data_IF_235806901685
#
_entry.id   IF_235806901685
#
_cell.length_a   1.000
_cell.length_b   1.000
_cell.length_c   1.000
_cell.angle_alpha   90.00
_cell.angle_beta   90.00
_cell.angle_gamma   90.00
#
_symmetry.space_group_name_H-M   'P 1'
#
loop_
_entity.id
_entity.type
_entity.pdbx_description
1 polymer ?
#
# COMPACT_ATOMS: atom_id res chain seq x y z
N UNK A 1 0.25 -12.10 -30.58
CA UNK A 1 -1.00 -12.08 -29.90
C UNK A 1 -0.83 -11.42 -28.09
N UNK A 2 -1.89 -11.05 -27.90
CA UNK A 2 -1.70 -9.63 -26.78
C UNK A 2 -2.46 -11.07 -25.87
N UNK A 3 -0.96 -11.16 -24.87
CA UNK A 3 -1.93 -12.23 -23.91
C UNK A 3 -2.37 -11.56 -22.81
N UNK A 4 -3.52 -11.71 -22.15
CA UNK A 4 -4.22 -11.24 -21.59
C UNK A 4 -5.25 -11.97 -20.35
N UNK A 5 -5.25 -11.67 -19.69
CA UNK A 5 -6.55 -13.15 -18.50
C UNK A 5 -8.16 -12.20 -18.18
N UNK A 6 -8.63 -12.40 -18.80
CA UNK A 6 -10.13 -11.83 -18.61
C UNK A 6 -10.78 -12.97 -16.79
N UNK A 7 -11.26 -12.16 -16.20
CA UNK A 7 -12.25 -12.45 -15.23
C UNK A 7 -13.20 -11.67 -15.01
N UNK A 8 -14.55 -12.87 -14.57
CA UNK A 8 -15.79 -12.16 -15.38
C UNK A 8 -16.74 -12.60 -14.32
N UNK A 9 -17.34 -11.66 -13.54
CA UNK A 9 -18.61 -12.11 -12.65
C UNK A 9 -19.47 -11.06 -12.47
N UNK A 10 -21.04 -11.84 -11.63
CA UNK A 10 -22.10 -11.25 -12.27
C UNK A 10 -22.16 -10.28 -10.42
N UNK A 11 -22.30 -9.07 -11.09
CA UNK A 11 -22.82 -7.48 -10.12
C UNK A 11 -24.43 -6.97 -10.20
N UNK A 12 -24.45 -7.06 -8.82
CA UNK A 12 -25.98 -6.52 -8.34
C UNK A 12 -25.84 -5.23 -9.36
N UNK A 13 -27.02 -4.30 -9.48
CA UNK A 13 -26.77 -3.28 -10.18
C UNK A 13 -26.07 -2.51 -9.09
N UNK A 14 -27.00 -2.24 -8.20
CA UNK A 14 -26.84 -1.09 -7.47
C UNK A 14 -25.13 -1.38 -5.91
N UNK A 15 -24.67 -2.40 -6.61
CA UNK A 15 -23.51 -3.00 -6.08
C UNK A 15 -22.23 -2.49 -7.05
N UNK A 16 -22.28 -1.98 -8.34
CA UNK A 16 -21.53 -1.70 -9.55
C UNK A 16 -20.20 -0.65 -8.95
N UNK A 17 -20.75 -0.01 -8.53
CA UNK A 17 -19.78 0.86 -7.68
C UNK A 17 -18.89 0.62 -6.56
N UNK A 18 -19.44 0.22 -5.70
CA UNK A 18 -18.52 -0.52 -4.74
C UNK A 18 -17.16 -1.64 -5.51
N UNK A 19 -17.91 -2.57 -6.26
CA UNK A 19 -17.19 -3.31 -6.83
C UNK A 19 -15.95 -2.60 -7.79
N UNK A 20 -16.44 -1.55 -8.86
CA UNK A 20 -15.60 -0.50 -9.17
C UNK A 20 -14.13 0.10 -8.42
N UNK A 21 -15.06 0.75 -7.03
CA UNK A 21 -13.85 1.35 -6.51
C UNK A 21 -12.87 0.17 -5.58
N UNK A 22 -13.48 -0.67 -5.21
CA UNK A 22 -12.62 -1.54 -4.62
C UNK A 22 -11.66 -2.49 -5.63
N UNK A 23 -11.97 -2.81 -7.03
CA UNK A 23 -11.09 -3.14 -7.71
C UNK A 23 -10.30 -1.88 -8.07
N UNK A 24 -10.38 -0.85 -8.47
CA UNK A 24 -9.29 0.46 -8.98
C UNK A 24 -8.75 0.39 -7.30
N UNK A 25 -9.47 0.58 -6.01
CA UNK A 25 -8.24 0.48 -4.95
C UNK A 25 -7.41 -0.92 -4.81
N UNK A 26 -7.30 -1.89 -5.41
CA UNK A 26 -6.80 -3.23 -5.07
C UNK A 26 -5.80 -3.24 -6.22
N UNK A 27 -5.91 -2.74 -7.65
CA UNK A 27 -5.35 -2.86 -8.44
C UNK A 27 -3.73 -1.44 -8.46
N UNK A 28 -4.35 -0.51 -7.26
CA UNK A 28 -3.55 0.63 -7.48
C UNK A 28 -1.96 0.45 -7.84
N UNK A 29 -1.29 -0.11 -6.76
CA UNK A 29 0.05 -0.66 -6.63
C UNK A 29 0.35 -1.78 -7.97
N UNK A 30 -0.17 -1.85 -9.26
CA UNK A 30 0.24 -2.63 -9.97
C UNK A 30 0.65 -2.40 -11.47
N UNK A 31 1.02 -1.05 -10.98
CA UNK A 31 1.65 -0.20 -12.25
C UNK A 31 2.21 -1.18 -13.99
N UNK A 32 2.48 -2.24 -13.66
CA UNK A 32 3.36 -2.54 -14.95
C UNK A 32 1.96 -3.66 -15.54
N UNK A 33 0.98 -3.63 -15.21
CA UNK A 33 0.00 -4.18 -15.62
C UNK A 33 -1.34 -3.36 -15.94
N UNK A 34 -1.87 -3.24 -17.78
CA UNK A 34 -2.80 -2.43 -17.67
C UNK A 34 -4.67 -3.25 -17.45
N UNK A 35 -5.02 -2.43 -17.12
CA UNK A 35 -6.70 -3.39 -16.64
C UNK A 35 -7.48 -2.30 -17.14
N UNK A 36 -8.90 -3.39 -17.37
CA UNK A 36 -9.92 -2.40 -18.33
C UNK A 36 -11.51 -3.13 -17.07
N UNK A 37 -12.05 -2.95 -17.27
CA UNK A 37 -13.24 -3.04 -16.61
C UNK A 37 -14.29 -3.03 -17.67
N UNK A 38 -14.63 -3.96 -18.52
CA UNK A 38 -15.66 -4.16 -19.37
C UNK A 38 -17.03 -4.57 -18.79
N UNK A 39 -18.27 -3.50 -19.44
CA UNK A 39 -19.81 -4.18 -19.00
C UNK A 39 -20.46 -4.65 -19.62
N UNK A 40 -21.76 -5.46 -19.27
CA UNK A 40 -22.57 -6.64 -19.93
C UNK A 40 -22.55 -5.56 -21.50
N UNK A 41 -22.57 -4.19 -21.84
CA UNK A 41 -22.92 -3.61 -23.08
C UNK A 41 -21.29 -3.42 -23.81
N UNK A 42 -20.96 -3.88 -23.35
CA UNK A 42 -19.23 -3.96 -24.37
C UNK A 42 -18.57 -2.57 -23.87
N UNK A 43 -19.43 -1.61 -23.04
CA UNK A 43 -18.34 -0.82 -22.91
C UNK A 43 -16.77 -0.86 -22.59
N UNK A 44 -16.04 -0.41 -22.76
CA UNK A 44 -14.47 -0.32 -21.88
C UNK A 44 -14.32 0.28 -21.65
N UNK A 45 -13.76 0.23 -19.99
CA UNK A 45 -12.74 1.77 -19.19
C UNK A 45 -11.61 0.93 -18.90
N UNK A 46 -10.85 1.57 -19.18
CA UNK A 46 -9.31 1.58 -18.64
C UNK A 46 -9.24 2.12 -17.07
N UNK A 47 -9.02 0.72 -16.63
CA UNK A 47 -8.30 1.41 -15.26
C UNK A 47 -6.90 2.56 -14.69
N UNK A 48 -6.99 3.66 -14.87
CA UNK A 48 -5.66 4.58 -14.85
C UNK A 48 -5.50 5.13 -13.65
N UNK A 49 -5.06 4.53 -12.99
CA UNK A 49 -3.85 4.91 -11.87
C UNK A 49 -3.83 6.15 -11.74
N UNK A 50 -4.52 6.94 -10.83
CA UNK A 50 -4.82 8.05 -10.97
C UNK A 50 -3.64 8.45 -9.94
N UNK A 51 -3.39 7.98 -8.56
CA UNK A 51 -2.30 8.35 -8.05
C UNK A 51 -0.67 7.95 -8.37
N UNK A 52 -0.18 9.49 -8.82
CA UNK A 52 1.10 9.56 -8.88
C UNK A 52 1.98 9.20 -8.21
N UNK A 53 3.30 8.53 -7.66
CA UNK A 53 4.83 8.68 -6.84
C UNK A 53 5.30 9.66 -6.56
N UNK A 54 4.95 10.37 -5.05
CA UNK A 54 5.81 11.52 -5.15
C UNK A 54 7.04 10.88 -4.18
N UNK A 55 7.15 10.10 -3.54
CA UNK A 55 7.82 9.32 -2.96
C UNK A 55 8.27 7.90 -3.02
N UNK A 56 9.38 7.18 -2.65
CA UNK A 56 9.45 5.63 -2.52
C UNK A 56 10.61 5.15 -2.05
N UNK A 57 10.57 4.65 -1.02
CA UNK A 57 11.38 4.05 -0.72
C UNK A 57 11.72 2.41 -0.34
N UNK A 58 12.56 2.01 0.54
CA UNK A 58 12.55 0.05 0.73
C UNK A 58 11.34 -0.05 1.80
N UNK A 59 10.50 1.22 2.83
CA UNK A 59 9.65 0.56 3.24
C UNK A 59 8.33 1.19 3.33
N UNK A 60 8.26 2.26 2.51
CA UNK A 60 7.17 3.22 1.36
C UNK A 60 6.45 3.58 1.05
N UNK A 61 5.67 3.59 0.04
CA UNK A 61 5.25 5.00 -0.88
C UNK A 61 4.18 5.62 -0.31
N UNK A 62 4.51 6.89 -0.74
CA UNK A 62 3.55 8.21 -0.71
C UNK A 62 3.06 8.66 -2.10
N UNK A 63 1.88 8.78 -2.30
CA UNK A 63 1.22 8.90 -3.43
C UNK A 63 0.52 10.50 -3.27
N UNK A 64 0.32 11.07 -4.83
CA UNK A 64 -0.85 12.07 -4.80
C UNK A 64 -1.56 11.88 -4.59
N UNK A 65 -2.35 11.76 -3.64
CA UNK A 65 -3.76 10.70 -2.69
C UNK A 65 -4.41 11.86 -2.03
N UNK A 66 -5.41 11.31 -1.39
CA UNK A 66 -6.46 12.04 -0.48
C UNK A 66 -5.95 12.22 0.64
N UNK A 67 -5.38 13.55 1.20
CA UNK A 67 -4.60 13.19 3.10
C UNK A 67 -5.43 13.02 4.00
N UNK A 68 -6.86 12.21 3.94
CA UNK A 68 -7.72 11.62 4.70
C UNK A 68 -7.67 9.97 5.00
N UNK A 69 -7.06 9.97 3.35
CA UNK A 69 -6.93 8.07 3.22
C UNK A 69 -6.06 7.39 4.10
N UNK A 70 -6.63 6.42 4.52
CA UNK A 70 -6.11 5.24 5.77
C UNK A 70 -4.92 4.60 4.92
N UNK A 71 -3.75 4.80 5.69
CA UNK A 71 -2.68 3.99 4.89
C UNK A 71 -2.58 2.20 4.72
N UNK A 72 -2.28 1.24 3.74
CA UNK A 72 -2.15 0.63 3.44
C UNK A 72 -0.85 -0.39 3.55
N UNK A 73 -1.30 -1.98 3.93
CA UNK A 73 -0.08 -2.48 3.51
C UNK A 73 0.17 -3.09 2.03
N UNK A 74 1.13 -3.06 1.79
CA UNK A 74 1.76 -3.16 0.35
C UNK A 74 2.42 -4.34 0.68
N UNK A 75 1.87 -5.67 0.23
CA UNK A 75 3.01 -6.68 0.04
C UNK A 75 3.77 -6.91 -1.23
N UNK A 76 4.95 -7.15 -1.09
CA UNK A 76 6.06 -6.79 -2.13
C UNK A 76 7.40 -7.78 -2.01
N UNK A 77 7.41 -8.74 -3.65
CA UNK A 77 8.70 -9.34 -3.22
C UNK A 77 10.06 -9.33 -2.47
N UNK A 78 10.20 -8.02 -2.49
CA UNK A 78 11.34 -7.24 -1.74
C UNK A 78 11.22 -5.52 -1.48
N UNK A 79 12.35 -4.97 -0.44
CA UNK A 79 11.96 -3.83 -0.15
C UNK A 79 12.09 -2.81 -1.41
N UNK A 80 13.02 -2.98 -2.42
CA UNK A 80 13.27 -2.53 -3.52
C UNK A 80 12.22 -2.41 -4.87
N UNK A 81 11.27 -3.23 -4.38
CA UNK A 81 10.03 -3.64 -5.39
C UNK A 81 9.13 -1.97 -5.81
N UNK A 82 9.03 -1.88 -6.79
CA UNK A 82 7.70 0.03 -6.72
C UNK A 82 6.24 -0.81 -6.80
N UNK A 83 6.02 -2.34 -7.19
CA UNK A 83 4.88 -2.72 -7.09
C UNK A 83 4.62 -4.21 -6.26
N UNK A 84 3.68 -4.00 -5.22
CA UNK A 84 2.96 -5.31 -4.71
C UNK A 84 1.68 -5.17 -4.71
N UNK A 85 0.96 -6.53 -3.79
CA UNK A 85 0.37 -6.25 -3.67
C UNK A 85 -0.91 -5.47 -2.67
N UNK A 86 -1.87 -5.15 -2.56
CA UNK A 86 -2.74 -4.26 -2.02
C UNK A 86 -3.54 -5.11 -0.63
N UNK A 87 -3.28 -5.56 0.28
CA UNK A 87 -4.14 -6.16 1.44
C UNK A 87 -5.08 -5.43 2.08
N UNK A 88 -4.96 -4.02 1.60
CA UNK A 88 -6.04 -3.11 2.44
C UNK A 88 -5.39 -2.22 3.67
N UNK A 89 -6.22 -1.42 4.22
CA UNK A 89 -5.54 -0.06 5.28
C UNK A 89 -5.67 -1.45 6.64
N UNK A 90 -4.60 -0.42 7.41
CA UNK A 90 -4.17 -0.94 8.98
C UNK A 90 -5.36 -0.02 9.60
N UNK A 91 -5.25 -1.38 10.70
CA UNK A 91 -5.86 -0.64 11.93
C UNK A 91 -5.34 -0.36 12.80
N UNK A 92 -4.83 0.99 12.79
CA UNK A 92 -3.86 1.50 14.02
C UNK A 92 -4.06 1.18 15.15
N UNK A 93 -5.19 0.28 15.60
CA UNK A 93 -5.75 0.52 16.70
C UNK A 93 -5.24 -0.59 17.33
N UNK A 94 -5.34 -1.97 16.41
CA UNK A 94 -4.71 -3.47 16.24
C UNK A 94 -2.87 -3.19 17.09
N UNK A 95 -2.46 -1.99 15.94
CA UNK A 95 -0.60 -2.04 16.31
C UNK A 95 -0.89 -0.95 17.95
N UNK A 96 -1.77 -0.85 18.66
CA UNK A 96 -1.89 0.17 19.57
C UNK A 96 -0.94 1.18 19.40
N UNK A 97 -1.32 2.21 18.07
CA UNK A 97 -0.40 3.54 17.53
C UNK A 97 -1.66 4.18 17.52
N UNK A 98 -0.98 5.74 17.09
CA UNK A 98 -1.91 6.44 16.73
C UNK A 98 -2.13 6.49 15.26
N UNK A 99 -3.69 7.12 15.24
CA UNK A 99 -4.33 6.80 13.61
C UNK A 99 -2.92 8.08 12.88
N UNK A 100 -2.97 6.88 11.27
CA UNK A 100 -2.07 8.03 10.60
C UNK A 100 -3.20 8.34 9.29
N UNK A 101 -3.05 9.55 8.65
CA UNK A 101 -3.62 9.51 7.48
C UNK A 101 -3.08 10.04 6.40
N UNK A 102 -3.05 9.67 4.92
CA UNK A 102 -2.50 9.78 4.06
C UNK A 102 -2.44 9.08 2.94
N UNK A 103 -2.33 8.88 1.67
CA UNK A 103 -1.77 8.01 0.52
C UNK A 103 -0.73 7.54 0.88
N UNK A 104 -0.48 6.80 1.52
CA UNK A 104 0.65 5.99 2.02
C UNK A 104 0.28 4.73 2.00
N UNK A 105 1.41 3.55 1.53
CA UNK A 105 1.46 2.28 1.61
C UNK A 105 2.89 2.02 1.91
N UNK A 106 2.67 1.13 3.34
CA UNK A 106 4.04 0.33 3.55
C UNK A 106 4.29 -0.64 2.92
N UNK A 107 5.17 -0.86 2.55
CA UNK A 107 6.16 -2.00 1.85
C UNK A 107 6.31 -3.40 2.76
N UNK A 108 5.77 -4.46 2.85
CA UNK A 108 6.08 -5.37 3.78
C UNK A 108 6.33 -6.69 3.15
N UNK A 109 7.48 -7.64 3.02
CA UNK A 109 7.66 -8.55 2.05
C UNK A 109 6.76 -9.78 3.02
N UNK A 110 6.17 -10.81 2.65
CA UNK A 110 5.57 -11.49 2.81
C UNK A 110 6.77 -12.60 4.26
N UNK A 111 6.44 -12.86 5.17
CA UNK A 111 7.20 -13.54 5.77
C UNK A 111 7.76 -15.44 5.63
N UNK A 112 8.19 -15.77 5.65
CA UNK A 112 9.38 -17.21 5.11
C UNK A 112 9.87 -17.57 5.99
N UNK A 113 9.22 -18.54 6.65
CA UNK A 113 9.55 -19.91 7.53
C UNK A 113 9.98 -21.34 7.25
N UNK A 114 11.50 -21.58 7.23
CA UNK A 114 11.80 -22.92 6.82
C UNK A 114 11.25 -23.86 8.00
N UNK A 115 10.83 -24.87 7.82
CA UNK A 115 10.77 -25.96 8.75
C UNK A 115 11.81 -27.36 8.77
N UNK A 116 12.63 -27.49 10.13
CA UNK A 116 13.25 -28.41 9.66
C UNK A 116 12.88 -30.00 10.15
N UNK A 117 13.32 -31.15 9.76
CA UNK A 117 13.53 -32.71 9.64
C UNK A 117 12.95 -32.80 11.55
N UNK A 118 12.96 -31.50 12.41
CA UNK A 118 12.99 -31.88 13.47
C UNK A 118 11.25 -30.87 14.20
N UNK A 119 10.81 -30.34 12.98
CA UNK A 119 10.10 -29.21 13.16
C UNK A 119 9.93 -27.57 14.37
N UNK A 120 11.74 -27.58 13.90
CA UNK A 120 12.13 -26.28 14.19
C UNK A 120 11.69 -25.18 13.00
N UNK A 121 11.05 -24.01 13.53
CA UNK A 121 11.47 -23.15 12.37
C UNK A 121 12.22 -22.31 12.74
N UNK A 122 12.59 -21.76 11.51
CA UNK A 122 13.56 -21.27 11.33
C UNK A 122 13.25 -19.53 10.31
N UNK A 123 12.88 -18.52 11.26
CA UNK A 123 12.52 -17.23 10.01
C UNK A 123 13.72 -16.77 9.18
N UNK A 124 13.75 -16.90 7.31
CA UNK A 124 14.45 -16.80 6.46
C UNK A 124 14.46 -15.41 6.19
N UNK A 125 13.08 -15.27 6.20
CA UNK A 125 12.77 -13.36 5.87
C UNK A 125 11.58 -12.94 6.57
N UNK A 126 12.16 -12.33 7.34
CA UNK A 126 10.72 -11.26 8.37
C UNK A 126 9.99 -10.46 7.40
N UNK A 127 8.59 -10.02 7.97
CA UNK A 127 7.47 -10.00 7.16
C UNK A 127 6.37 -10.18 7.47
N UNK A 128 5.77 -10.15 6.55
CA UNK A 128 3.89 -9.83 7.57
C UNK A 128 3.05 -11.57 6.54
N UNK A 129 2.31 -12.20 7.79
CA UNK A 129 2.13 -13.53 7.55
C UNK A 129 0.47 -13.01 6.64
N UNK A 130 0.46 -13.82 6.13
CA UNK A 130 -0.69 -14.16 4.78
C UNK A 130 -1.61 -15.53 5.17
N UNK A 131 -2.59 -15.09 4.76
CA UNK A 131 -3.92 -16.34 4.63
C UNK A 131 -3.25 -17.02 3.67
N UNK A 132 -3.39 -18.61 3.66
CA UNK A 132 -2.98 -19.67 2.40
C UNK A 132 -3.73 -19.35 1.23
N UNK A 133 -4.87 -18.64 1.66
CA UNK A 133 -5.43 -18.15 -0.06
C UNK A 133 -4.75 -17.32 -0.95
N UNK A 134 -3.64 -16.01 0.52
CA UNK A 134 -3.45 -14.63 0.02
C UNK A 134 -4.62 -13.71 -0.37
N UNK A 135 -5.10 -14.12 0.54
CA UNK A 135 -6.22 -12.86 0.62
C UNK A 135 -6.58 -11.58 1.42
N UNK A 136 -5.86 -12.05 2.49
CA UNK A 136 -5.71 -11.09 3.82
C UNK A 136 -4.38 -11.13 4.56
N UNK A 137 -4.01 -10.62 5.30
CA UNK A 137 -2.89 -10.58 6.37
C UNK A 137 -3.33 -10.95 7.37
N UNK A 138 -2.52 -11.44 8.85
CA UNK A 138 -3.23 -12.43 9.38
C UNK A 138 -2.43 -11.63 10.02
N UNK A 139 -2.84 -10.53 11.37
CA UNK A 139 -2.26 -9.85 12.36
C UNK A 139 -2.26 -10.29 13.65
N UNK A 140 -1.00 -11.40 14.04
CA UNK A 140 -0.81 -11.95 14.59
C UNK A 140 0.61 -11.14 15.28
N UNK A 141 0.93 -11.72 16.88
CA UNK A 141 1.90 -10.79 17.24
C UNK A 141 3.63 -10.24 16.25
N UNK A 142 3.55 -11.08 15.34
CA UNK A 142 4.42 -11.23 15.20
C UNK A 142 4.45 -10.17 13.81
N UNK A 143 3.39 -10.21 12.77
CA UNK A 143 2.96 -9.35 11.96
C UNK A 143 2.87 -7.77 12.39
N UNK A 144 2.56 -7.52 13.84
CA UNK A 144 2.04 -6.97 14.23
C UNK A 144 3.05 -5.95 14.69
N UNK A 145 4.18 -6.57 15.12
CA UNK A 145 5.21 -5.93 15.51
C UNK A 145 6.24 -5.64 14.19
N UNK A 146 6.24 -6.78 12.93
CA UNK A 146 7.40 -6.12 12.23
C UNK A 146 6.47 -4.94 11.16
N UNK A 147 5.02 -4.63 11.05
CA UNK A 147 4.65 -3.42 10.89
C UNK A 147 4.33 -1.90 11.48
N UNK A 148 4.86 -2.44 12.87
CA UNK A 148 5.13 -1.48 13.73
C UNK A 148 6.73 -0.66 13.68
N UNK A 149 7.52 -1.77 13.03
CA UNK A 149 9.01 -1.42 12.64
C UNK A 149 9.50 -0.44 11.66
N UNK A 150 8.36 -1.37 10.19
CA UNK A 150 7.99 -0.60 9.05
C UNK A 150 7.55 0.86 9.36
N UNK A 151 6.33 0.89 10.35
CA UNK A 151 6.35 2.32 10.23
C UNK A 151 7.04 3.28 11.29
N UNK A 152 8.10 2.90 11.90
CA UNK A 152 8.71 3.50 12.85
C UNK A 152 10.10 4.26 11.69
N UNK A 153 10.46 2.96 10.48
CA UNK A 153 11.65 3.31 9.99
C UNK A 153 11.13 3.91 8.72
N UNK A 154 9.77 4.40 7.96
CA UNK A 154 9.35 4.78 7.52
C UNK A 154 9.37 6.63 7.88
N UNK A 155 8.60 6.23 9.23
CA UNK A 155 9.06 8.02 9.77
C UNK A 155 10.59 8.62 9.99
N UNK A 156 11.34 7.83 9.72
CA UNK A 156 12.77 8.38 9.72
C UNK A 156 13.17 8.57 8.17
N UNK A 157 13.05 8.03 7.84
CA UNK A 157 13.27 8.26 6.37
C UNK A 157 12.16 9.28 5.59
N UNK A 158 11.06 9.29 5.89
CA UNK A 158 10.22 10.79 5.79
C UNK A 158 11.12 12.06 6.16
N UNK A 159 10.93 11.98 7.57
CA UNK A 159 11.88 13.37 7.68
C UNK A 159 13.23 13.61 7.44
N UNK A 160 13.79 12.51 7.14
CA UNK A 160 15.12 13.15 6.25
C UNK A 160 15.08 13.29 4.81
N UNK A 161 13.97 12.71 4.32
CA UNK A 161 14.12 13.44 2.98
C UNK A 161 12.85 14.61 2.83
N UNK A 162 12.24 15.30 4.13
CA UNK A 162 12.17 16.78 4.81
C UNK A 162 12.72 17.38 4.74
N UNK A 163 14.14 17.13 5.45
CA UNK A 163 14.74 17.70 5.96
C UNK A 163 15.95 18.01 4.45
N UNK A 164 16.12 17.48 4.18
CA UNK A 164 16.99 17.27 2.71
C UNK A 164 16.40 18.38 1.76
N UNK A 165 15.05 18.21 1.61
CA UNK A 165 14.43 19.48 0.83
C UNK A 165 14.35 20.94 1.48
N UNK A 166 14.18 20.38 2.66
CA UNK A 166 14.47 21.84 3.75
C UNK A 166 15.66 22.77 3.47
N UNK A 167 17.01 22.04 3.27
CA UNK A 167 17.96 22.34 2.86
C UNK A 167 18.30 23.00 1.70
N UNK A 168 17.81 22.77 0.60
CA UNK A 168 17.72 23.02 -0.82
C UNK A 168 16.66 23.52 -1.36
N UNK A 169 15.47 23.82 -0.80
CA UNK A 169 14.52 24.28 -1.72
C UNK A 169 13.91 25.78 -0.23
N UNK A 170 13.30 26.86 -1.59
CA UNK A 170 13.23 28.14 -0.75
C UNK A 170 11.52 27.44 0.01
N UNK A 171 11.49 28.20 1.04
CA UNK A 171 10.44 27.52 2.04
C UNK A 171 8.66 27.62 1.79
N UNK A 172 8.91 28.45 0.78
CA UNK A 172 7.14 28.86 0.25
C UNK A 172 7.14 27.50 -0.96
N UNK A 173 7.79 27.58 -1.85
CA UNK A 173 7.96 26.25 -2.47
C UNK A 173 8.09 24.83 -2.02
N UNK A 174 8.22 24.42 -0.78
CA UNK A 174 8.24 23.49 0.01
C UNK A 174 6.91 23.97 0.95
N UNK A 175 6.59 24.13 1.62
CA UNK A 175 5.03 24.34 1.72
C UNK A 175 4.05 23.93 0.57
N UNK A 176 4.30 24.39 -0.55
CA UNK A 176 3.56 24.55 -1.87
C UNK A 176 3.35 22.87 -1.87
N UNK A 177 4.78 21.70 -1.98
CA UNK A 177 5.35 20.51 -2.34
C UNK A 177 4.62 19.49 -1.85
N UNK A 178 4.91 20.00 -0.09
CA UNK A 178 4.81 19.04 1.12
C UNK A 178 3.19 19.70 2.04
N UNK A 179 2.07 20.79 1.05
CA UNK A 179 0.99 21.19 1.94
C UNK A 179 0.23 19.52 1.64
N UNK A 180 0.25 18.28 0.82
CA UNK A 180 0.00 17.37 0.92
C UNK A 180 -0.01 16.43 2.06
N UNK A 181 1.21 16.67 2.43
CA UNK A 181 1.92 15.80 3.34
C UNK A 181 1.75 16.29 4.76
N UNK A 182 1.66 17.68 4.93
CA UNK A 182 1.58 18.42 6.25
C UNK A 182 -0.08 18.06 6.44
N UNK A 183 -0.97 18.50 5.89
CA UNK A 183 -2.61 18.52 6.07
C UNK A 183 -3.08 17.39 6.84
N UNK A 184 -2.48 16.32 6.74
CA UNK A 184 -2.62 15.25 7.65
C UNK A 184 -2.27 15.34 9.17
N UNK A 185 -1.40 16.10 9.12
CA UNK A 185 -1.13 16.33 10.74
C UNK A 185 -1.32 17.35 11.69
N UNK A 186 -2.42 18.34 10.80
CA UNK A 186 -3.33 19.61 11.75
C UNK A 186 -5.04 19.03 12.14
N UNK A 187 -5.26 18.06 12.75
CA UNK A 187 -6.43 18.29 13.59
C UNK A 187 -6.32 17.86 15.20
N UNK A 188 -5.62 18.72 16.02
CA UNK A 188 -6.58 18.83 17.58
C UNK A 188 -5.68 20.32 18.18
#
# INVERSE_FOLDING_TARGET
SKNYTEVSFRVKKHNRRKYREAVEEQLNYLKNVNFSVVNEEGYTREINFKNEVIYSSDHLIISDGYAYSKPHVLVVKNPQAETGINYGHIDFRELEMEQLYGAIAFKCPMRQVVVDDNGVETVIQEGVDVTPSREKVIWNEATKAYVQDIIKKAAIEATNVVQEELDTTDFIDWISKTRSLVSGARSE
#
